data_IF_081546542653
#
_entry.id   IF_081546542653
#
_cell.length_a   1.000
_cell.length_b   1.000
_cell.length_c   1.000
_cell.angle_alpha   90.00
_cell.angle_beta   90.00
_cell.angle_gamma   90.00
#
_symmetry.space_group_name_H-M   'P 1'
#
loop_
_entity.id
_entity.type
_entity.pdbx_description
1 polymer ?
#
# COMPACT_ATOMS: atom_id res chain seq x y z
N UNK A 1 1.74 -7.06 6.79
CA UNK A 1 2.57 -7.37 5.66
C UNK A 1 3.86 -6.71 5.19
N UNK A 2 4.90 -7.52 4.89
CA UNK A 2 6.02 -6.66 4.67
C UNK A 2 6.63 -6.86 2.97
N UNK A 3 7.17 -5.76 2.36
CA UNK A 3 7.55 -5.84 1.04
C UNK A 3 8.72 -5.62 0.76
N UNK A 4 9.38 -6.68 0.43
CA UNK A 4 10.74 -6.51 0.29
C UNK A 4 11.41 -6.54 -0.79
N UNK A 5 12.74 -6.21 -0.99
CA UNK A 5 13.02 -5.68 -2.16
C UNK A 5 12.99 -6.36 -3.49
N UNK A 6 12.83 -7.78 -3.32
CA UNK A 6 12.54 -8.79 -4.44
C UNK A 6 10.52 -8.33 -5.42
N UNK A 7 10.03 -8.32 -4.00
CA UNK A 7 8.61 -7.95 -4.71
C UNK A 7 8.59 -6.91 -4.98
N UNK A 8 9.20 -5.64 -4.89
CA UNK A 8 9.10 -4.35 -5.23
C UNK A 8 9.72 -4.72 -6.69
N UNK A 9 11.19 -5.21 -6.86
CA UNK A 9 11.52 -4.83 -8.57
C UNK A 9 10.41 -6.01 -9.01
N UNK A 10 10.02 -7.09 -8.71
CA UNK A 10 9.03 -7.69 -9.78
C UNK A 10 7.98 -6.81 -9.76
N UNK A 11 7.29 -6.03 -9.01
CA UNK A 11 6.41 -4.75 -9.67
C UNK A 11 6.63 -3.91 -10.18
N UNK A 12 7.74 -3.47 -10.08
CA UNK A 12 8.01 -1.91 -11.07
C UNK A 12 8.51 -2.46 -12.58
N UNK A 13 9.12 -4.12 -12.72
CA UNK A 13 9.30 -4.63 -13.39
C UNK A 13 7.56 -4.69 -14.66
N UNK A 14 6.76 -4.75 -13.92
CA UNK A 14 5.15 -5.07 -14.40
C UNK A 14 4.83 -4.07 -14.73
N UNK A 15 4.64 -2.74 -13.93
CA UNK A 15 4.51 -1.45 -14.19
C UNK A 15 5.00 -0.28 -15.00
N UNK A 16 6.17 -0.85 -14.98
CA UNK A 16 7.37 -0.24 -15.73
C UNK A 16 8.18 1.35 -15.18
N UNK A 17 7.79 0.85 -14.08
CA UNK A 17 8.15 2.78 -12.92
C UNK A 17 9.65 2.47 -12.82
N UNK A 18 10.25 3.19 -13.38
CA UNK A 18 11.77 3.30 -13.76
C UNK A 18 12.14 4.45 -11.98
N UNK A 19 11.03 4.71 -11.49
CA UNK A 19 11.39 6.20 -10.66
C UNK A 19 12.41 5.55 -9.61
N UNK A 20 13.53 6.01 -9.18
CA UNK A 20 14.56 5.98 -8.36
C UNK A 20 14.34 5.18 -7.06
N UNK A 21 13.13 6.43 -6.50
CA UNK A 21 12.86 6.71 -5.12
C UNK A 21 12.00 5.26 -4.38
N UNK A 22 12.11 4.26 -5.70
CA UNK A 22 11.68 2.63 -5.11
C UNK A 22 13.02 1.89 -5.26
N UNK A 23 14.29 2.40 -5.04
CA UNK A 23 15.43 2.06 -4.09
C UNK A 23 15.58 1.65 -2.80
N UNK A 24 14.53 2.73 -1.99
CA UNK A 24 14.85 2.84 -0.35
C UNK A 24 13.40 2.58 -0.22
N UNK A 25 11.65 3.11 -0.74
CA UNK A 25 10.31 3.19 -0.10
C UNK A 25 9.25 2.26 -1.31
N UNK A 26 8.80 1.74 -0.90
CA UNK A 26 7.61 0.60 -1.47
C UNK A 26 6.54 1.63 -1.94
N UNK A 27 6.55 1.54 -3.65
CA UNK A 27 5.27 1.87 -4.27
C UNK A 27 3.51 1.67 -3.57
N UNK A 28 3.40 3.13 -3.17
CA UNK A 28 2.16 3.02 -2.62
C UNK A 28 1.03 2.53 -3.73
N UNK A 29 0.89 2.57 -4.95
CA UNK A 29 0.02 1.40 -5.59
C UNK A 29 -0.27 0.18 -5.31
N UNK A 30 1.47 -0.78 -4.89
CA UNK A 30 1.39 -1.83 -4.82
C UNK A 30 0.77 -2.38 -3.49
N UNK A 31 0.85 -0.99 -2.11
CA UNK A 31 0.54 -1.72 -1.01
C UNK A 31 -1.12 -1.32 -1.54
N UNK A 32 -1.90 -0.72 -1.78
CA UNK A 32 -3.00 -0.76 -2.37
C UNK A 32 -3.63 -1.85 -3.10
N UNK A 33 -2.73 -2.66 -3.75
CA UNK A 33 -3.56 -3.38 -4.66
C UNK A 33 -2.87 -5.06 -3.94
N UNK A 34 -2.04 -4.97 -2.74
CA UNK A 34 -2.08 -6.04 -1.65
C UNK A 34 -3.07 -5.86 -0.96
N UNK A 35 -3.72 -4.89 -0.29
CA UNK A 35 -4.75 -4.43 0.78
C UNK A 35 -6.14 -5.34 -0.36
N UNK A 36 -6.05 -4.78 -1.67
CA UNK A 36 -7.12 -5.33 -1.95
C UNK A 36 -7.33 -7.08 -2.44
N UNK A 37 -6.37 -7.28 -2.68
CA UNK A 37 -5.95 -9.21 -2.71
C UNK A 37 -5.93 -9.07 -1.74
N UNK A 38 -6.26 -8.83 -0.44
CA UNK A 38 -6.32 -9.70 0.97
C UNK A 38 -7.90 -8.94 1.19
N UNK A 39 -8.75 -9.08 0.18
CA UNK A 39 -9.67 -8.51 1.14
C UNK A 39 -10.93 -9.09 -0.22
N UNK A 40 -12.04 -9.89 0.48
CA UNK A 40 -13.01 -10.30 -0.14
C UNK A 40 -14.00 -9.41 -1.10
N UNK A 41 -14.05 -8.17 -0.73
CA UNK A 41 -14.88 -7.37 -1.74
C UNK A 41 -13.87 -6.07 -2.06
N UNK A 42 -13.96 -6.03 -3.58
CA UNK A 42 -12.86 -4.87 -4.09
C UNK A 42 -14.00 -3.51 -4.63
N UNK A 43 -13.64 -2.92 -4.35
CA UNK A 43 -14.26 -1.75 -4.33
C UNK A 43 -14.35 -1.14 -6.08
N UNK A 44 -15.65 -0.72 -6.41
CA UNK A 44 -15.34 -0.13 -8.02
C UNK A 44 -14.75 0.98 -8.16
N UNK A 45 -14.70 1.67 -7.00
CA UNK A 45 -14.47 3.27 -7.29
C UNK A 45 -13.61 3.55 -5.52
N UNK A 46 -12.92 3.82 -5.77
CA UNK A 46 -12.24 4.73 -4.37
C UNK A 46 -11.20 5.97 -4.55
N UNK A 47 -10.37 6.42 -3.66
CA UNK A 47 -9.90 7.41 -3.62
C UNK A 47 -8.77 7.31 -2.60
N UNK A 48 -7.08 7.23 -2.83
CA UNK A 48 -6.15 7.02 -2.16
C UNK A 48 -5.28 8.17 -1.30
N UNK A 49 -5.42 8.30 -0.32
CA UNK A 49 -4.34 9.80 0.71
C UNK A 49 -3.67 9.02 1.11
N UNK A 50 -2.21 9.75 0.21
CA UNK A 50 -0.88 8.69 1.11
C UNK A 50 -0.39 9.75 1.85
N UNK A 51 -0.04 9.62 3.09
CA UNK A 51 0.05 10.42 4.37
C UNK A 51 1.51 10.04 4.53
N UNK A 52 2.39 9.11 4.29
CA UNK A 52 3.69 9.26 4.86
C UNK A 52 4.44 8.23 4.08
N UNK A 53 5.47 7.47 3.61
CA UNK A 53 6.19 7.12 2.89
C UNK A 53 6.42 5.50 3.62
N UNK A 54 6.36 4.28 3.11
CA UNK A 54 6.86 2.93 3.45
C UNK A 54 8.52 2.49 3.12
N UNK A 55 8.95 2.39 3.94
CA UNK A 55 10.51 1.55 3.86
C UNK A 55 10.43 -0.01 3.26
N UNK A 56 10.88 -0.02 2.51
CA UNK A 56 11.46 -1.50 2.07
C UNK A 56 12.06 -2.23 3.27
N UNK A 57 10.97 -3.33 3.44
CA UNK A 57 10.82 -4.31 4.70
C UNK A 57 9.82 -3.26 5.96
N UNK A 58 9.85 -2.68 5.73
CA UNK A 58 8.73 -2.08 6.29
C UNK A 58 7.79 -3.18 6.98
N UNK A 59 6.97 -3.44 8.15
CA UNK A 59 5.88 -4.27 8.37
C UNK A 59 5.17 -3.20 8.35
N UNK A 60 3.68 -3.48 8.02
CA UNK A 60 2.57 -2.50 7.88
C UNK A 60 1.55 -3.23 8.17
N UNK A 61 0.14 -3.07 8.63
CA UNK A 61 -0.43 -3.71 8.69
C UNK A 61 -2.37 -2.72 8.00
N UNK A 62 -3.18 -3.35 8.02
CA UNK A 62 -4.35 -2.12 7.46
C UNK A 62 -5.50 -2.96 8.59
N UNK A 63 -6.22 -1.95 8.74
CA UNK A 63 -7.98 -2.13 9.08
C UNK A 63 -9.03 -1.42 8.40
N UNK A 64 -9.86 -2.29 8.08
CA UNK A 64 -11.22 -2.07 7.79
C UNK A 64 -12.15 -1.22 8.83
N UNK A 65 -11.99 0.46 8.20
CA UNK A 65 -12.90 1.06 9.24
C UNK A 65 -14.74 1.25 8.28
N UNK A 66 -15.92 1.02 9.01
CA UNK A 66 -17.09 1.32 8.70
C UNK A 66 -17.21 1.14 7.31
N UNK A 67 -16.65 -0.31 6.60
CA UNK A 67 -16.63 -0.45 5.46
C UNK A 67 -16.90 0.84 4.03
N UNK A 68 -16.06 1.94 4.90
CA UNK A 68 -16.23 3.22 4.09
C UNK A 68 -14.52 3.67 3.65
N UNK A 69 -13.59 3.24 4.56
CA UNK A 69 -12.53 3.06 4.93
C UNK A 69 -11.50 2.26 5.15
N UNK A 70 -10.12 1.78 4.36
CA UNK A 70 -9.29 1.28 5.07
C UNK A 70 -7.66 2.28 5.33
N UNK A 71 -7.56 1.84 6.67
CA UNK A 71 -6.29 2.55 6.61
C UNK A 71 -5.00 1.94 6.63
N UNK A 72 -4.09 2.18 6.62
CA UNK A 72 -2.81 1.26 6.53
C UNK A 72 -1.83 2.01 7.42
N UNK A 73 -1.37 1.16 8.19
CA UNK A 73 -0.27 1.99 9.05
C UNK A 73 0.80 0.82 9.45
N UNK A 74 1.60 1.59 10.77
CA UNK A 74 2.80 0.68 10.54
C UNK A 74 2.61 0.45 12.01
N UNK A 75 3.75 -0.81 12.83
CA UNK A 75 3.76 -0.91 14.07
C UNK A 75 3.07 0.19 15.05
N UNK A 76 3.95 1.31 14.90
CA UNK A 76 4.02 2.84 15.49
C UNK A 76 2.71 3.20 15.73
N UNK A 77 1.51 2.84 14.52
CA UNK A 77 0.74 3.46 14.58
C UNK A 77 0.58 4.48 13.46
N UNK A 78 1.87 5.00 12.59
CA UNK A 78 2.01 5.83 11.87
C UNK A 78 1.30 5.35 10.80
N UNK A 79 0.20 6.60 10.30
CA UNK A 79 -0.24 6.37 9.03
C UNK A 79 0.26 5.95 7.80
N UNK A 80 0.22 5.74 6.91
CA UNK A 80 1.02 5.52 5.71
C UNK A 80 -0.27 5.75 4.88
N UNK A 81 -0.98 5.21 4.66
CA UNK A 81 -2.10 5.59 3.33
C UNK A 81 -3.39 5.18 3.96
N UNK A 82 -4.35 6.01 3.21
CA UNK A 82 -5.75 5.65 3.33
C UNK A 82 -7.02 5.29 2.27
N UNK A 83 -7.18 4.23 2.31
CA UNK A 83 -8.05 4.29 0.57
C UNK A 83 -9.58 4.52 1.50
N UNK A 84 -10.46 5.24 0.98
CA UNK A 84 -11.79 5.78 0.82
C UNK A 84 -12.94 5.49 -0.34
N UNK A 85 -13.71 4.78 0.19
CA UNK A 85 -14.64 4.36 -1.10
C UNK A 85 -15.30 5.97 -1.22
N UNK A 86 -16.07 5.95 -2.36
CA UNK A 86 -16.11 6.54 -3.55
C UNK A 86 -18.24 6.44 -2.98
#
# INVERSE_FOLDING_TARGET
MVFNREIVEQYLAIVDDENPIHEYIVPGQLIVEKVFSMMDDQWASYKIKYVQTTDINELIDFEVVENERIIVSNKANEVKLVIIRN
#
